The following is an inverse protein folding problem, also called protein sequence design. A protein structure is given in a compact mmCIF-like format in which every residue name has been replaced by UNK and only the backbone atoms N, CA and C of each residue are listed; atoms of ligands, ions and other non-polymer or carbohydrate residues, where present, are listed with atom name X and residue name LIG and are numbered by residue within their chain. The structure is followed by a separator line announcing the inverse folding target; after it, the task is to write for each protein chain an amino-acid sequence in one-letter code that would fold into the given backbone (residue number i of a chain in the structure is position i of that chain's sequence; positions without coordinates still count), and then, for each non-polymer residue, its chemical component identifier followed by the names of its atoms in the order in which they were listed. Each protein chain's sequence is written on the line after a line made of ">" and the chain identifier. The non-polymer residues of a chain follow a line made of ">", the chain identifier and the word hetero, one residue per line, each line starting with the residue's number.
data_IF_663531985527
#
_entry.id   IF_663531985527
#
_cell.length_a   1.000
_cell.length_b   1.000
_cell.length_c   1.000
_cell.angle_alpha   90.00
_cell.angle_beta   90.00
_cell.angle_gamma   90.00
#
_symmetry.space_group_name_H-M   'P 1'
#
loop_
_entity.id
_entity.type
_entity.pdbx_description
1 polymer ?
#
# COMPACT_ATOMS: atom_id res chain seq x y z
N UNK A 1 -25.91 -9.27 -2.87
CA UNK A 1 -25.07 -9.16 -3.75
C UNK A 1 -23.75 -8.35 -3.00
N UNK A 2 -22.28 -9.25 -2.91
CA UNK A 2 -21.83 -9.06 -2.06
C UNK A 2 -20.20 -9.28 -2.29
N UNK A 3 -19.63 -9.27 -3.61
CA UNK A 3 -18.64 -9.24 -4.41
C UNK A 3 -18.02 -7.96 -5.40
N UNK A 4 -18.96 -7.40 -4.99
CA UNK A 4 -18.02 -6.13 -6.00
C UNK A 4 -17.53 -5.22 -5.26
N UNK A 5 -17.48 -4.88 -3.87
CA UNK A 5 -17.31 -3.73 -3.54
C UNK A 5 -15.59 -3.89 -2.97
N UNK A 6 -15.42 -5.10 -2.45
CA UNK A 6 -13.77 -5.64 -1.99
C UNK A 6 -13.18 -5.12 -3.83
N UNK A 7 -13.71 -5.99 -4.40
CA UNK A 7 -13.17 -5.64 -5.43
C UNK A 7 -12.51 -4.44 -6.15
N UNK A 8 -13.56 -3.33 -6.43
CA UNK A 8 -13.19 -1.88 -6.50
C UNK A 8 -12.00 -1.07 -5.45
N UNK A 9 -12.28 -1.20 -4.04
CA UNK A 9 -11.42 -0.89 -3.40
C UNK A 9 -9.58 -1.95 -3.60
N UNK A 10 -9.58 -3.58 -4.33
CA UNK A 10 -8.37 -3.59 -4.29
C UNK A 10 -7.90 -3.15 -5.69
N UNK A 11 -8.75 -2.91 -6.50
CA UNK A 11 -8.58 -2.40 -7.91
C UNK A 11 -8.05 -0.67 -7.73
N UNK A 12 -8.52 -0.41 -6.96
CA UNK A 12 -7.67 1.78 -6.71
C UNK A 12 -6.85 1.39 -6.09
N UNK A 13 -6.52 0.72 -4.89
CA UNK A 13 -5.09 0.22 -4.24
C UNK A 13 -4.12 -0.39 -5.45
N UNK A 14 -4.28 -1.39 -5.76
CA UNK A 14 -3.14 -1.61 -6.84
C UNK A 14 -3.17 -0.56 -8.19
N UNK A 15 -3.93 0.15 -8.59
CA UNK A 15 -3.92 1.34 -9.30
C UNK A 15 -2.82 1.75 -8.75
N UNK A 16 -3.29 2.64 -7.63
CA UNK A 16 -2.01 3.31 -7.12
C UNK A 16 -1.25 2.71 -6.84
N UNK A 17 -0.43 1.76 -6.41
CA UNK A 17 0.76 1.05 -6.54
C UNK A 17 1.43 0.87 -7.46
N UNK A 18 0.87 0.74 -8.62
CA UNK A 18 0.93 0.44 -10.09
C UNK A 18 1.79 1.85 -10.46
N UNK A 19 0.93 2.67 -10.16
CA UNK A 19 1.11 4.16 -10.74
C UNK A 19 2.58 4.92 -9.75
N UNK A 20 2.57 4.13 -8.24
CA UNK A 20 3.48 5.05 -7.73
C UNK A 20 4.86 4.13 -8.18
N UNK A 21 4.68 2.90 -8.34
CA UNK A 21 5.72 1.42 -8.68
C UNK A 21 7.12 2.08 -9.29
N UNK A 22 6.86 3.44 -10.01
CA UNK A 22 8.29 3.86 -10.80
C UNK A 22 9.06 5.01 -10.06
N UNK A 23 7.81 5.12 -8.75
CA UNK A 23 8.72 6.36 -7.95
C UNK A 23 9.31 5.24 -6.67
N UNK A 24 9.26 4.03 -6.49
CA UNK A 24 9.92 3.33 -5.62
C UNK A 24 11.67 2.56 -5.67
N UNK A 25 11.63 2.67 -6.70
CA UNK A 25 13.38 2.67 -6.87
C UNK A 25 13.91 4.03 -6.14
N UNK A 26 13.56 4.39 -5.70
CA UNK A 26 14.26 5.89 -5.30
C UNK A 26 14.08 6.19 -3.83
N UNK A 27 13.05 5.56 -3.67
CA UNK A 27 12.25 5.39 -2.10
C UNK A 27 13.14 5.18 -1.02
N UNK A 28 13.77 4.23 -1.02
CA UNK A 28 14.94 3.95 0.01
C UNK A 28 15.90 4.89 -0.09
N UNK A 29 15.90 5.64 -0.79
CA UNK A 29 17.12 6.64 0.22
C UNK A 29 16.40 8.17 0.44
N UNK A 30 15.14 8.06 0.37
CA UNK A 30 14.45 9.14 0.40
C UNK A 30 13.75 9.29 2.08
N UNK A 31 13.73 8.15 2.40
CA UNK A 31 12.95 7.91 3.28
C UNK A 31 13.72 8.39 5.09
N UNK A 32 15.16 8.89 4.71
CA UNK A 32 16.14 9.30 5.80
C UNK A 32 15.89 10.81 6.11
N UNK A 33 14.79 11.10 5.61
CA UNK A 33 14.59 13.26 5.85
C UNK A 33 13.07 13.53 6.39
N UNK A 34 12.04 13.19 5.44
CA UNK A 34 11.02 13.24 6.02
C UNK A 34 9.52 12.38 6.28
N UNK A 35 8.63 12.56 7.19
CA UNK A 35 7.79 11.71 8.08
C UNK A 35 7.17 11.30 6.41
N UNK A 36 6.38 10.15 6.96
CA UNK A 36 5.74 9.65 5.52
C UNK A 36 4.50 10.29 4.71
N UNK A 37 4.08 10.74 6.15
CA UNK A 37 2.82 11.78 5.07
C UNK A 37 3.36 13.41 4.03
N UNK A 38 4.78 13.65 3.96
CA UNK A 38 5.45 14.32 3.68
C UNK A 38 6.36 14.25 2.24
N UNK A 39 6.73 12.69 2.46
CA UNK A 39 6.70 12.24 0.95
C UNK A 39 6.04 11.13 0.08
N UNK A 40 4.91 10.81 0.68
CA UNK A 40 3.87 10.63 -0.32
C UNK A 40 2.63 11.48 0.12
N UNK A 41 2.13 12.39 -0.88
CA UNK A 41 1.33 12.98 -0.60
C UNK A 41 0.09 12.37 -2.06
N UNK A 42 0.58 11.79 -2.81
CA UNK A 42 -0.18 11.04 -4.11
C UNK A 42 -1.17 9.86 -3.28
N UNK A 43 -0.14 8.83 -2.14
CA UNK A 43 -0.98 7.67 -1.27
C UNK A 43 -1.46 8.44 -0.11
N UNK A 44 -1.08 9.65 0.67
CA UNK A 44 -1.96 10.01 1.79
C UNK A 44 -3.00 10.54 0.77
N UNK A 45 -2.86 10.90 0.01
CA UNK A 45 -4.36 11.71 -0.40
C UNK A 45 -5.16 10.74 -1.58
N UNK A 46 -4.77 9.25 -1.53
CA UNK A 46 -6.01 8.11 -2.19
C UNK A 46 -6.27 7.41 -1.09
N UNK A 47 -5.51 7.36 -0.06
CA UNK A 47 -6.16 6.76 1.54
C UNK A 47 -6.87 7.77 1.78
N UNK A 48 -6.93 9.00 2.02
CA UNK A 48 -7.70 9.91 2.66
C UNK A 48 -9.02 9.98 1.68
N UNK A 49 -9.03 10.06 0.25
CA UNK A 49 -10.43 9.92 -0.47
C UNK A 49 -10.73 8.48 -0.33
N UNK A 50 -10.37 7.40 -0.09
CA UNK A 50 -10.88 6.19 0.33
C UNK A 50 -11.62 6.51 1.71
N UNK A 51 -10.91 6.51 2.65
CA UNK A 51 -11.78 7.08 3.93
C UNK A 51 -12.59 8.05 4.69
N UNK A 52 -12.48 9.50 3.14
CA UNK A 52 -13.69 10.06 3.44
C UNK A 52 -15.08 9.26 2.70
N UNK A 53 -14.81 8.53 1.75
CA UNK A 53 -16.17 7.70 1.16
C UNK A 53 -16.22 6.65 1.72
N UNK A 54 -16.14 6.37 3.05
CA UNK A 54 -16.25 5.15 3.81
C UNK A 54 -16.32 4.19 3.39
N UNK A 55 -14.78 4.06 2.42
CA UNK A 55 -14.21 2.69 1.86
C UNK A 55 -12.92 2.25 2.99
N UNK A 56 -12.62 2.90 3.48
CA UNK A 56 -11.80 2.50 4.15
C UNK A 56 -11.78 3.30 5.78
N UNK A 57 -11.44 2.31 7.20
CA UNK A 57 -11.46 3.14 8.48
C UNK A 57 -10.34 3.32 8.80
N UNK A 58 -9.81 4.38 8.72
CA UNK A 58 -8.30 4.69 9.01
C UNK A 58 -8.08 5.54 10.17
N UNK A 59 -7.51 4.71 10.96
CA UNK A 59 -7.86 5.92 12.67
C UNK A 59 -6.23 6.55 12.38
N UNK A 60 -5.47 5.92 12.19
CA UNK A 60 -4.30 6.97 12.35
C UNK A 60 -3.82 7.05 10.37
N UNK A 61 -3.63 7.88 10.17
CA UNK A 61 -3.38 7.91 8.40
C UNK A 61 -1.56 7.44 8.30
N UNK A 62 -0.60 8.32 9.01
CA UNK A 62 0.68 8.04 9.13
C UNK A 62 1.01 6.82 8.94
N UNK A 63 -0.03 5.94 10.41
CA UNK A 63 0.59 4.52 10.55
C UNK A 63 0.25 3.50 9.11
N UNK A 64 -1.07 4.14 8.63
CA UNK A 64 -1.53 3.41 7.31
C UNK A 64 -0.62 3.49 6.11
N UNK A 65 -0.24 4.64 6.20
CA UNK A 65 0.88 4.66 5.24
C UNK A 65 2.46 4.14 5.11
N UNK A 66 2.73 3.94 6.53
CA UNK A 66 3.88 2.92 6.97
C UNK A 66 3.94 1.46 6.65
N UNK A 67 2.51 1.06 7.13
CA UNK A 67 1.73 -0.25 7.31
C UNK A 67 1.82 -0.80 5.66
N UNK A 68 1.02 0.26 4.97
CA UNK A 68 1.19 -0.41 3.86
C UNK A 68 2.78 0.03 2.40
N UNK A 69 3.33 0.43 2.61
CA UNK A 69 4.93 0.50 2.52
C UNK A 69 5.37 -0.64 3.14
N UNK A 70 5.45 -1.33 4.47
CA UNK A 70 6.06 -1.75 5.13
C UNK A 70 5.82 -3.27 4.18
N UNK A 71 4.61 -3.66 3.82
CA UNK A 71 3.88 -4.83 2.94
C UNK A 71 4.46 -5.04 1.60
N UNK A 72 4.24 -3.63 0.70
CA UNK A 72 4.93 -3.54 -0.52
C UNK A 72 6.28 -3.04 -0.93
N UNK A 73 7.49 -2.33 0.04
CA UNK A 73 8.57 -2.22 -0.46
C UNK A 73 9.55 -2.65 0.35
N UNK A 74 9.40 -3.66 1.64
CA UNK A 74 10.39 -4.07 2.73
C UNK A 74 10.68 -5.08 2.10
N UNK A 75 9.75 -5.88 1.47
CA UNK A 75 10.80 -7.26 0.74
C UNK A 75 11.45 -7.23 -0.14
N UNK A 76 11.22 -6.08 -0.93
CA UNK A 76 12.15 -5.73 -2.32
C UNK A 76 13.50 -5.24 -1.62
N UNK A 77 13.41 -4.63 -0.45
CA UNK A 77 14.93 -3.90 0.15
C UNK A 77 15.54 -4.98 0.76
N UNK A 78 15.06 -5.60 1.31
CA UNK A 78 15.54 -6.71 1.97
C UNK A 78 16.31 -7.55 1.00
N UNK A 79 15.24 -8.16 -0.36
CA UNK A 79 15.98 -9.09 -1.36
C UNK A 79 17.36 -8.47 -2.14
N UNK A 80 17.07 -7.19 -2.28
CA UNK A 80 18.12 -6.20 -2.78
C UNK A 80 19.58 -6.25 -1.78
N UNK A 81 19.23 -5.78 -0.66
CA UNK A 81 20.35 -6.19 0.65
C UNK A 81 21.17 -7.22 0.14
N UNK A 82 20.42 -8.96 0.09
CA UNK A 82 21.01 -9.60 0.12
C UNK A 82 21.91 -9.95 -1.56
N UNK A 83 21.61 -9.16 -2.14
CA UNK A 83 22.33 -9.38 -3.48
C UNK A 83 21.37 -10.14 -4.29
N UNK A 84 19.98 -10.36 -4.07
CA UNK A 84 18.86 -11.38 -4.86
C UNK A 84 17.94 -10.65 -5.32
N UNK A 85 17.67 -10.62 -6.39
CA UNK A 85 16.21 -10.53 -6.77
C UNK A 85 14.73 -10.97 -6.76
N UNK A 86 13.98 -10.26 -6.33
CA UNK A 86 12.45 -10.99 -6.72
C UNK A 86 12.39 -11.15 -7.92
N UNK A 87 11.80 -12.37 -8.27
CA UNK A 87 11.12 -12.74 -9.65
C UNK A 87 9.79 -12.29 -9.77
N UNK A 88 9.64 -11.66 -10.39
CA UNK A 88 8.04 -11.26 -11.17
C UNK A 88 6.93 -11.55 -10.50
N UNK A 89 6.74 -13.16 -10.59
CA UNK A 89 5.77 -13.82 -10.21
C UNK A 89 5.97 -13.51 -8.31
N UNK A 90 6.81 -13.55 -7.58
CA UNK A 90 7.34 -13.32 -6.78
C UNK A 90 6.59 -11.51 -6.24
N UNK A 91 7.17 -10.98 -6.51
CA UNK A 91 6.74 -9.52 -6.34
C UNK A 91 5.13 -9.48 -7.04
N UNK A 92 4.94 -9.63 -8.07
CA UNK A 92 3.13 -9.50 -7.85
C UNK A 92 2.53 -10.54 -6.83
N UNK A 93 3.12 -11.19 -6.76
CA UNK A 93 1.79 -12.25 -5.07
C UNK A 93 1.70 -11.33 -4.20
N UNK A 94 3.04 -10.71 -3.82
CA UNK A 94 3.66 -10.44 -2.62
C UNK A 94 2.36 -8.72 -2.92
N UNK A 95 2.65 -8.00 -3.60
CA UNK A 95 1.94 -6.55 -4.28
C UNK A 95 0.44 -7.20 -3.85
N UNK A 96 -0.07 -8.36 -4.48
CA UNK A 96 -1.38 -8.53 -3.99
C UNK A 96 -2.06 -8.93 -2.97
N UNK A 97 -1.17 -10.08 -2.04
CA UNK A 97 -1.58 -10.21 -0.78
C UNK A 97 -0.95 -9.22 0.66
N UNK A 98 -0.34 -8.02 0.25
CA UNK A 98 -0.29 -7.23 1.01
C UNK A 98 -1.07 -5.99 0.73
N UNK A 99 -1.81 -5.89 -0.26
CA UNK A 99 -2.75 -4.96 -0.44
C UNK A 99 -4.02 -5.90 0.54
N UNK A 100 -4.35 -6.68 0.15
CA UNK A 100 -5.27 -7.81 0.43
C UNK A 100 -5.09 -7.47 2.06
N UNK A 101 -4.41 -7.81 2.45
CA UNK A 101 -3.83 -7.93 4.11
C UNK A 101 -4.28 -6.42 4.81
N UNK A 102 -3.76 -5.29 3.90
CA UNK A 102 -4.02 -4.12 3.88
C UNK A 102 -5.96 -3.48 4.14
N UNK A 103 -6.07 -4.05 3.21
CA UNK A 103 -7.38 -3.94 3.02
C UNK A 103 -8.62 -4.98 3.81
N UNK A 104 -7.70 -5.99 4.15
CA UNK A 104 -8.85 -6.66 5.57
C UNK A 104 -8.53 -6.24 6.74
N UNK A 105 -7.60 -5.29 6.95
CA UNK A 105 -7.57 -4.68 8.57
C UNK A 105 -8.12 -3.43 8.40
N UNK A 106 -7.73 -2.09 7.26
CA UNK A 106 -8.42 -1.30 7.09
C UNK A 106 -9.93 -0.90 6.74
N UNK A 107 -10.25 -2.22 5.73
CA UNK A 107 -11.42 -2.53 5.15
C UNK A 107 -12.63 -1.63 6.62
N UNK A 108 -14.32 -1.40 5.80
CA UNK A 108 -15.18 -1.10 6.44
C UNK A 108 -15.57 -2.70 7.15
N UNK A 109 -15.39 -2.45 8.35
CA UNK A 109 -15.70 -3.89 9.24
C UNK A 109 -16.64 -4.32 8.62
N UNK A 110 -16.90 -5.68 8.25
CA UNK A 110 -18.03 -6.20 8.32
C UNK A 110 -19.03 -6.60 9.69
N UNK A 111 -19.71 -5.75 9.82
CA UNK A 111 -20.61 -5.64 10.90
C UNK A 111 -19.84 -5.89 12.21
N UNK A 112 -19.25 -4.89 12.84
CA UNK A 112 -19.02 -5.72 14.68
C UNK A 112 -20.36 -5.04 15.40
#
# INVERSE_FOLDING_TARGET
>A
MHGVRTNQDVIALRNLVAAEQHRFPELGRAWQGHGPEGHHPAVAGALRALADQGRLVIPDLEAAIVQLYALLVFPHMVFSTYGTHMDESLTDRLIVSGVDMFLGHYGPGRNR
#
